data_IF_982270394684
#
_entry.id   IF_982270394684
#
_cell.length_a   1.000
_cell.length_b   1.000
_cell.length_c   1.000
_cell.angle_alpha   90.00
_cell.angle_beta   90.00
_cell.angle_gamma   90.00
#
_symmetry.space_group_name_H-M   'P 1'
#
loop_
_entity.id
_entity.type
_entity.pdbx_description
1 polymer ?
#
# COMPACT_ATOMS: atom_id res chain seq x y z
N UNK A 1 67.36 33.15 -36.18
CA UNK A 1 66.04 32.20 -36.08
C UNK A 1 66.06 31.67 -34.75
N UNK A 2 65.28 31.91 -33.79
CA UNK A 2 65.28 31.03 -32.63
C UNK A 2 63.57 30.30 -32.59
N UNK A 3 63.48 29.14 -32.87
CA UNK A 3 62.54 28.12 -32.85
C UNK A 3 61.56 27.83 -31.72
N UNK A 4 60.60 28.60 -31.64
CA UNK A 4 59.95 28.27 -30.16
C UNK A 4 59.46 26.92 -29.98
N UNK A 5 59.33 26.46 -29.48
CA UNK A 5 59.34 24.77 -28.93
C UNK A 5 58.06 24.48 -28.05
N UNK A 6 57.35 25.54 -28.28
CA UNK A 6 55.93 25.05 -27.49
C UNK A 6 55.23 26.26 -28.70
N UNK A 7 54.66 25.46 -29.28
CA UNK A 7 53.30 26.54 -30.29
C UNK A 7 52.00 27.07 -30.02
N UNK A 8 52.00 26.51 -28.90
CA UNK A 8 50.64 26.97 -27.93
C UNK A 8 50.35 27.72 -26.59
N UNK A 9 50.15 28.74 -26.85
CA UNK A 9 49.81 29.61 -25.41
C UNK A 9 48.47 29.07 -24.52
N UNK A 10 49.50 28.66 -23.30
CA UNK A 10 48.67 27.77 -22.21
C UNK A 10 48.07 29.27 -21.36
N UNK A 11 47.82 30.16 -21.66
CA UNK A 11 47.42 31.35 -20.69
C UNK A 11 45.86 32.56 -21.66
N UNK A 12 46.36 31.70 -23.20
CA UNK A 12 44.81 32.44 -24.34
C UNK A 12 43.29 31.76 -23.05
N UNK A 13 42.65 32.88 -22.93
CA UNK A 13 41.25 32.96 -22.57
C UNK A 13 40.71 31.75 -23.47
N UNK A 14 40.27 31.11 -22.80
CA UNK A 14 39.60 29.67 -23.54
C UNK A 14 40.02 28.29 -23.39
N UNK A 15 41.72 28.06 -23.01
CA UNK A 15 41.99 27.03 -22.86
C UNK A 15 41.50 26.28 -21.69
N UNK A 16 41.17 26.67 -21.04
CA UNK A 16 40.30 25.82 -19.88
C UNK A 16 39.34 25.16 -20.27
N UNK A 17 38.09 25.58 -20.58
CA UNK A 17 37.47 25.37 -21.71
C UNK A 17 37.71 23.76 -22.75
N UNK A 18 39.01 23.91 -23.74
CA UNK A 18 39.27 23.31 -24.46
C UNK A 18 40.03 22.12 -23.98
N UNK A 19 40.13 22.28 -23.12
CA UNK A 19 40.51 20.92 -21.94
C UNK A 19 39.43 20.25 -21.18
N UNK A 20 38.67 21.53 -20.81
CA UNK A 20 37.32 20.24 -20.36
C UNK A 20 37.12 19.11 -20.60
N UNK A 21 37.44 17.92 -20.24
CA UNK A 21 36.96 16.34 -20.48
C UNK A 21 35.16 16.49 -20.47
N UNK A 22 35.01 16.44 -21.72
CA UNK A 22 33.46 16.35 -21.84
C UNK A 22 32.74 15.51 -20.57
N UNK A 23 31.73 16.37 -20.09
CA UNK A 23 30.70 15.62 -19.13
C UNK A 23 29.78 14.47 -19.33
N UNK A 24 30.38 12.94 -19.33
CA UNK A 24 29.80 11.69 -19.57
C UNK A 24 28.64 11.98 -19.18
N UNK A 25 27.84 11.92 -20.32
CA UNK A 25 26.36 11.58 -20.01
C UNK A 25 26.00 10.39 -19.24
N UNK A 26 24.75 10.46 -18.52
CA UNK A 26 24.23 9.01 -17.97
C UNK A 26 23.59 8.35 -19.37
N UNK A 27 23.75 6.78 -19.77
CA UNK A 27 23.10 6.17 -20.68
C UNK A 27 22.62 4.32 -19.82
N UNK A 28 21.23 4.71 -19.96
CA UNK A 28 21.01 3.55 -19.67
C UNK A 28 21.11 2.39 -20.65
N UNK A 29 21.27 1.72 -20.15
CA UNK A 29 22.19 0.16 -20.63
C UNK A 29 20.39 -0.47 -21.37
N UNK A 30 20.94 -0.76 -23.23
CA UNK A 30 19.94 -1.69 -23.37
C UNK A 30 20.57 -2.68 -24.32
N UNK A 31 19.90 -3.95 -24.66
CA UNK A 31 20.38 -4.93 -25.33
C UNK A 31 20.41 -4.18 -27.05
N UNK A 32 21.71 -4.94 -27.68
CA UNK A 32 21.94 -4.15 -29.16
C UNK A 32 22.97 -2.79 -28.74
N UNK A 33 22.59 -2.36 -27.75
CA UNK A 33 23.72 -0.69 -27.51
C UNK A 33 25.01 -0.94 -27.79
N UNK A 34 26.13 -0.60 -28.96
CA UNK A 34 27.33 -0.66 -28.98
C UNK A 34 27.93 0.52 -27.95
N UNK A 35 28.79 -0.31 -27.50
CA UNK A 35 29.59 0.70 -26.61
C UNK A 35 31.35 0.22 -26.42
N UNK A 36 32.61 0.88 -26.55
CA UNK A 36 33.64 0.94 -25.94
C UNK A 36 34.14 1.51 -24.89
N UNK A 37 35.14 0.10 -23.91
CA UNK A 37 35.96 0.37 -23.20
C UNK A 37 36.93 0.76 -23.59
N UNK A 38 37.41 2.26 -23.57
CA UNK A 38 38.82 2.80 -24.21
C UNK A 38 39.79 1.94 -23.25
N UNK A 39 39.86 1.84 -22.13
CA UNK A 39 40.42 1.22 -20.90
C UNK A 39 41.44 -0.16 -21.72
N UNK A 40 40.72 -1.01 -21.64
CA UNK A 40 40.82 -2.96 -22.44
C UNK A 40 41.00 -2.12 -24.13
N UNK A 41 40.32 -1.09 -24.67
CA UNK A 41 40.03 -0.50 -26.42
C UNK A 41 38.99 -2.21 -26.58
N UNK A 42 37.93 -2.52 -25.84
CA UNK A 42 36.92 -3.37 -26.56
C UNK A 42 35.84 -3.14 -26.58
N UNK A 43 35.58 -3.01 -28.26
CA UNK A 43 34.31 -2.68 -28.63
C UNK A 43 33.18 -3.66 -28.64
N UNK A 44 31.93 -3.68 -28.31
CA UNK A 44 30.77 -4.69 -28.27
C UNK A 44 29.40 -4.39 -28.03
N UNK A 45 28.92 -4.88 -28.62
CA UNK A 45 27.12 -4.85 -28.22
C UNK A 45 26.81 -5.12 -26.90
N UNK A 46 25.73 -4.65 -26.08
CA UNK A 46 25.10 -5.15 -24.80
C UNK A 46 24.84 -6.53 -25.35
N UNK A 47 24.46 -7.35 -24.31
CA UNK A 47 23.77 -8.70 -24.99
C UNK A 47 22.84 -8.83 -23.61
N UNK A 48 23.61 -8.76 -22.33
CA UNK A 48 22.80 -8.60 -21.23
C UNK A 48 23.53 -7.78 -19.89
N UNK A 49 22.57 -7.42 -19.13
CA UNK A 49 23.44 -6.78 -17.66
C UNK A 49 22.65 -7.21 -16.72
N UNK A 50 23.81 -7.73 -15.40
CA UNK A 50 23.21 -8.62 -14.22
C UNK A 50 24.31 -8.63 -12.97
N UNK A 51 23.78 -8.16 -11.54
CA UNK A 51 24.54 -8.28 -10.73
C UNK A 51 26.20 -6.95 -10.71
N UNK A 52 24.99 -5.87 -11.67
CA UNK A 52 25.69 -4.77 -11.81
C UNK A 52 26.89 -4.82 -12.46
N UNK A 53 27.03 -5.33 -13.33
CA UNK A 53 27.95 -6.19 -14.74
C UNK A 53 27.14 -6.25 -15.93
N UNK A 54 27.24 -5.18 -17.01
CA UNK A 54 27.46 -5.35 -18.72
C UNK A 54 28.44 -6.79 -19.37
N UNK A 55 27.67 -7.05 -20.02
CA UNK A 55 27.97 -8.17 -21.11
C UNK A 55 28.02 -7.51 -22.31
N UNK A 56 29.27 -7.33 -22.99
CA UNK A 56 29.34 -7.08 -24.25
C UNK A 56 29.95 -7.74 -25.19
N UNK A 57 29.73 -8.01 -26.92
CA UNK A 57 29.84 -9.07 -27.46
C UNK A 57 30.99 -8.08 -28.53
N UNK A 58 31.98 -8.79 -28.94
CA UNK A 58 32.50 -7.76 -30.37
C UNK A 58 32.01 -8.24 -31.32
N UNK A 59 32.07 -8.03 -33.02
CA UNK A 59 32.10 -8.47 -34.38
C UNK A 59 32.33 -9.93 -34.32
N UNK A 60 33.28 -10.72 -33.64
CA UNK A 60 33.88 -11.80 -33.88
C UNK A 60 32.90 -12.99 -32.81
N UNK A 61 32.22 -12.15 -31.71
CA UNK A 61 31.34 -13.29 -31.02
C UNK A 61 32.00 -13.61 -29.59
N UNK A 62 33.18 -12.65 -29.49
CA UNK A 62 34.15 -12.46 -27.88
C UNK A 62 33.19 -11.66 -27.50
N UNK A 63 33.07 -12.21 -25.67
CA UNK A 63 32.54 -11.74 -24.70
C UNK A 63 33.38 -11.46 -23.67
N UNK A 64 32.67 -10.22 -23.43
CA UNK A 64 33.53 -9.68 -21.97
C UNK A 64 32.72 -9.02 -20.84
N UNK A 65 33.08 -9.13 -19.88
CA UNK A 65 31.65 -8.46 -18.51
C UNK A 65 32.86 -7.23 -18.29
N UNK A 66 32.17 -5.83 -17.86
CA UNK A 66 32.61 -4.97 -17.32
C UNK A 66 31.52 -4.32 -16.20
N UNK A 67 31.93 -3.67 -15.08
CA UNK A 67 31.28 -2.99 -13.90
C UNK A 67 30.41 -1.74 -14.78
N UNK A 68 29.37 -1.77 -14.53
CA UNK A 68 28.38 -0.66 -14.41
C UNK A 68 28.83 0.73 -14.18
N UNK A 69 28.72 1.32 -14.61
CA UNK A 69 29.84 2.89 -14.29
C UNK A 69 30.06 3.82 -15.67
N UNK A 70 30.65 4.85 -14.65
CA UNK A 70 31.80 5.83 -15.83
C UNK A 70 32.54 4.70 -16.56
N UNK A 71 33.18 5.61 -17.76
CA UNK A 71 34.38 5.01 -18.41
C UNK A 71 34.06 4.36 -19.84
N UNK A 72 32.86 4.42 -20.26
CA UNK A 72 32.27 3.85 -21.69
C UNK A 72 32.51 5.11 -22.20
N UNK A 73 32.73 4.87 -24.02
CA UNK A 73 32.17 5.57 -25.15
C UNK A 73 30.91 4.92 -25.52
N UNK A 74 30.16 5.67 -26.12
CA UNK A 74 29.09 5.62 -27.39
C UNK A 74 28.91 6.68 -28.32
N UNK A 75 29.87 5.81 -29.41
CA UNK A 75 29.94 6.61 -30.64
C UNK A 75 30.87 7.98 -30.34
N UNK A 76 32.08 7.13 -29.59
CA UNK A 76 32.84 7.93 -29.35
C UNK A 76 32.95 9.14 -28.53
N UNK A 77 31.67 9.15 -27.84
CA UNK A 77 31.07 9.88 -26.51
C UNK A 77 31.18 9.42 -25.41
N UNK A 78 32.16 10.22 -23.89
CA UNK A 78 32.02 9.99 -22.77
C UNK A 78 30.42 9.07 -22.38
N UNK A 79 30.53 8.23 -21.69
CA UNK A 79 28.88 7.62 -21.20
C UNK A 79 29.46 7.65 -19.57
N UNK A 80 28.09 7.06 -18.67
CA UNK A 80 28.44 6.62 -17.86
C UNK A 80 27.01 5.72 -17.89
N UNK A 81 27.17 4.45 -17.85
CA UNK A 81 26.31 3.00 -17.90
C UNK A 81 25.72 3.30 -16.31
N UNK A 82 24.13 3.11 -16.35
CA UNK A 82 23.10 2.96 -16.04
C UNK A 82 22.35 1.54 -15.80
N UNK A 83 22.11 0.77 -15.00
CA UNK A 83 21.06 -0.56 -14.96
C UNK A 83 19.91 0.69 -15.32
N UNK A 84 18.90 0.04 -16.02
CA UNK A 84 17.21 0.42 -16.37
C UNK A 84 16.64 0.36 -15.35
N UNK A 85 15.99 1.47 -14.49
CA UNK A 85 15.13 1.09 -13.52
C UNK A 85 14.06 0.58 -13.85
N UNK A 86 14.06 -0.90 -13.10
CA UNK A 86 13.04 -1.86 -13.02
C UNK A 86 12.02 -1.00 -12.60
N UNK A 87 10.77 -0.82 -13.72
CA UNK A 87 9.48 -0.52 -12.98
C UNK A 87 8.87 -1.48 -12.55
N UNK A 88 8.38 -1.77 -11.45
CA UNK A 88 7.63 -2.86 -10.29
C UNK A 88 6.10 -3.03 -11.73
N UNK A 89 5.71 -3.76 -12.03
CA UNK A 89 4.54 -4.32 -12.35
C UNK A 89 3.48 -3.72 -11.77
N UNK A 90 2.84 -2.59 -12.00
CA UNK A 90 1.47 -2.11 -11.35
C UNK A 90 0.59 -3.20 -10.70
N UNK A 91 0.20 -2.90 -9.92
CA UNK A 91 -0.73 -3.59 -8.79
C UNK A 91 -2.16 -3.78 -9.55
N UNK A 92 -2.41 -4.88 -9.96
CA UNK A 92 -3.65 -5.56 -10.95
C UNK A 92 -5.09 -5.23 -10.00
N UNK A 93 -4.70 -5.44 -9.01
CA UNK A 93 -6.07 -5.75 -7.50
C UNK A 93 -5.56 -4.49 -6.78
N UNK A 94 -6.53 -4.29 -5.97
CA UNK A 94 -6.60 -3.13 -4.81
C UNK A 94 -6.09 -4.26 -3.81
N UNK A 95 -6.04 -3.97 -2.36
CA UNK A 95 -5.75 -4.48 -1.41
C UNK A 95 -6.80 -5.41 -0.68
N UNK A 96 -8.38 -5.04 -1.26
CA UNK A 96 -9.42 -6.08 -0.74
C UNK A 96 -9.60 -7.20 -1.94
N UNK A 97 -9.22 -7.04 -2.99
CA UNK A 97 -8.99 -8.01 -4.29
C UNK A 97 -9.47 -7.80 -5.94
N UNK A 98 -10.07 -6.48 -5.55
CA UNK A 98 -10.69 -5.83 -6.74
C UNK A 98 -9.72 -5.66 -7.62
N UNK A 99 -10.17 -5.31 -8.89
CA UNK A 99 -9.52 -5.04 -9.88
C UNK A 99 -9.28 -3.68 -9.97
N UNK A 100 -7.73 -3.10 -10.23
CA UNK A 100 -7.82 -1.88 -10.20
C UNK A 100 -8.21 -0.87 -11.50
N UNK A 101 -9.21 -0.31 -11.70
CA UNK A 101 -9.98 0.31 -12.94
C UNK A 101 -8.87 1.52 -13.65
N UNK A 102 -9.09 2.11 -14.60
CA UNK A 102 -8.96 3.62 -15.18
C UNK A 102 -8.61 4.46 -13.57
N UNK A 103 -7.56 4.95 -13.70
CA UNK A 103 -7.35 6.12 -12.79
C UNK A 103 -9.00 7.52 -12.93
N UNK A 104 -9.90 7.59 -11.95
CA UNK A 104 -10.00 8.62 -11.64
C UNK A 104 -10.57 9.45 -11.02
N UNK A 105 -11.06 10.63 -11.44
CA UNK A 105 -10.94 12.05 -10.60
C UNK A 105 -11.57 11.48 -9.01
N UNK A 106 -10.94 12.34 -8.22
CA UNK A 106 -11.89 12.34 -6.97
C UNK A 106 -13.59 12.16 -6.67
N UNK A 107 -14.00 11.31 -6.60
CA UNK A 107 -15.84 11.13 -6.82
C UNK A 107 -16.36 12.00 -5.38
N UNK A 108 -17.14 12.43 -5.43
CA UNK A 108 -18.20 12.99 -4.45
C UNK A 108 -18.52 11.80 -3.69
N UNK A 109 -18.51 11.90 -2.23
CA UNK A 109 -19.01 11.19 -1.09
C UNK A 109 -20.57 10.69 -1.43
N UNK A 110 -20.65 9.60 -1.37
CA UNK A 110 -22.48 9.10 -1.12
C UNK A 110 -22.88 9.71 0.09
N UNK A 111 -24.02 9.70 0.01
CA UNK A 111 -24.69 10.35 1.46
C UNK A 111 -24.37 9.03 2.41
N UNK A 112 -24.53 7.81 1.33
CA UNK A 112 -24.44 7.04 2.88
C UNK A 112 -23.16 6.74 3.49
N UNK A 113 -23.30 5.66 4.62
CA UNK A 113 -21.67 5.69 5.50
C UNK A 113 -22.15 4.32 5.90
N UNK A 114 -20.42 4.07 6.35
CA UNK A 114 -19.88 3.17 7.22
C UNK A 114 -19.26 3.42 8.64
N UNK A 115 -20.66 2.73 9.49
CA UNK A 115 -20.19 3.08 11.04
C UNK A 115 -19.22 2.16 11.55
N UNK A 116 -18.01 2.56 12.29
CA UNK A 116 -17.64 1.20 13.51
C UNK A 116 -17.26 1.92 14.36
N UNK A 117 -17.16 0.40 15.35
CA UNK A 117 -17.44 0.35 17.09
C UNK A 117 -16.07 1.46 17.28
N UNK A 118 -14.45 0.62 16.60
CA UNK A 118 -13.34 1.30 17.47
C UNK A 118 -12.45 1.96 15.85
N UNK A 119 -11.65 2.51 16.70
CA UNK A 119 -10.34 3.55 15.87
C UNK A 119 -9.69 2.36 15.00
N UNK A 120 -9.14 1.30 15.57
CA UNK A 120 -8.44 0.23 15.01
C UNK A 120 -9.60 -0.16 13.82
N UNK A 121 -10.78 -0.65 14.58
CA UNK A 121 -11.31 -1.04 12.76
C UNK A 121 -11.57 0.21 11.65
N UNK A 122 -11.37 1.42 12.21
CA UNK A 122 -11.58 2.28 10.92
C UNK A 122 -10.14 2.26 10.13
N UNK A 123 -9.23 2.16 11.08
CA UNK A 123 -7.94 1.82 10.66
C UNK A 123 -7.30 0.47 9.56
N UNK A 124 -8.07 -0.25 10.12
CA UNK A 124 -7.93 -1.62 9.40
C UNK A 124 -8.52 -2.15 7.83
N UNK A 125 -10.21 -1.27 8.43
CA UNK A 125 -10.91 -0.76 7.52
C UNK A 125 -10.36 0.09 5.85
N UNK A 126 -9.79 1.29 6.60
CA UNK A 126 -9.25 1.99 5.74
C UNK A 126 -8.06 0.93 4.71
N UNK A 127 -7.13 0.54 5.82
CA UNK A 127 -6.03 0.22 5.34
C UNK A 127 -6.61 -1.49 4.04
N UNK A 128 -7.38 -1.96 4.08
CA UNK A 128 -7.68 -3.01 2.72
C UNK A 128 -8.92 -2.24 2.04
N UNK A 129 -9.97 -1.91 2.52
CA UNK A 129 -10.67 -1.59 2.16
C UNK A 129 -10.97 -0.30 1.28
N UNK A 130 -10.17 1.05 1.44
CA UNK A 130 -9.74 2.15 1.24
C UNK A 130 -9.81 2.44 -0.12
N UNK A 131 -9.27 1.88 -0.77
CA UNK A 131 -9.13 1.97 -2.02
C UNK A 131 -10.87 1.96 -2.83
N UNK A 132 -11.64 0.93 -2.71
CA UNK A 132 -12.25 0.73 -3.29
C UNK A 132 -13.65 0.87 -2.56
N UNK A 133 -13.86 1.89 -1.12
CA UNK A 133 -14.53 2.39 -0.61
C UNK A 133 -14.71 4.47 -1.11
N UNK A 134 -13.20 4.58 -1.81
CA UNK A 134 -13.12 5.65 -2.96
C UNK A 134 -13.62 5.62 -3.97
N UNK A 135 -13.39 4.43 -4.50
CA UNK A 135 -14.24 4.27 -5.84
C UNK A 135 -15.37 4.54 -5.94
N UNK A 136 -16.26 3.85 -4.46
CA UNK A 136 -17.43 3.70 -4.47
C UNK A 136 -18.05 4.82 -4.10
N UNK A 137 -17.15 5.84 -2.75
CA UNK A 137 -17.90 6.88 -2.69
C UNK A 137 -18.18 7.18 -0.64
N UNK A 138 -17.86 5.69 -0.13
CA UNK A 138 -18.17 5.69 0.56
C UNK A 138 -17.46 6.01 1.64
N UNK A 139 -18.02 6.77 2.93
CA UNK A 139 -16.95 6.69 4.13
C UNK A 139 -17.16 5.99 5.28
N UNK A 140 -15.87 6.01 5.77
CA UNK A 140 -16.08 5.29 6.96
C UNK A 140 -16.11 6.46 8.31
N UNK A 141 -16.93 6.02 9.42
CA UNK A 141 -16.65 7.10 10.53
C UNK A 141 -16.56 6.05 12.15
N UNK A 142 -16.22 6.84 12.70
CA UNK A 142 -15.83 5.94 13.95
C UNK A 142 -16.65 6.85 15.12
N UNK A 143 -17.79 5.70 16.03
CA UNK A 143 -18.52 5.84 16.78
C UNK A 143 -18.43 5.94 18.53
N UNK A 144 -17.30 5.43 18.56
CA UNK A 144 -17.30 4.74 20.26
C UNK A 144 -17.85 3.64 20.64
N UNK A 145 -18.71 3.32 20.19
CA UNK A 145 -20.13 2.38 21.03
C UNK A 145 -21.06 2.19 20.86
N UNK A 146 -21.70 1.00 20.46
CA UNK A 146 -22.67 0.17 20.12
C UNK A 146 -23.98 1.26 21.17
N UNK A 147 -23.87 1.38 22.65
CA UNK A 147 -25.06 2.16 23.08
C UNK A 147 -25.30 3.23 22.56
N UNK A 148 -24.65 3.84 21.71
CA UNK A 148 -24.96 5.10 20.85
C UNK A 148 -25.43 5.27 20.02
N UNK A 149 -25.59 3.51 19.41
CA UNK A 149 -26.59 3.38 18.02
C UNK A 149 -27.87 4.39 17.87
N UNK A 150 -28.36 3.98 18.61
CA UNK A 150 -30.00 4.24 18.58
C UNK A 150 -30.20 5.93 18.17
N UNK A 151 -29.37 6.44 19.09
CA UNK A 151 -29.40 8.11 19.13
C UNK A 151 -28.88 8.42 17.77
N UNK A 152 -27.41 7.88 17.02
CA UNK A 152 -26.87 7.91 16.25
C UNK A 152 -27.83 7.46 14.97
N UNK A 153 -28.63 6.46 14.82
CA UNK A 153 -29.75 6.54 13.68
C UNK A 153 -30.39 7.43 13.61
N UNK A 154 -30.91 8.14 14.54
CA UNK A 154 -32.03 8.55 14.61
C UNK A 154 -31.55 10.04 14.16
N UNK A 155 -30.63 10.46 14.86
CA UNK A 155 -30.01 11.89 13.76
C UNK A 155 -28.96 11.75 12.70
N UNK A 156 -29.09 10.53 12.27
CA UNK A 156 -28.40 10.46 10.56
C UNK A 156 -29.34 10.09 9.82
N UNK A 157 -31.05 10.02 10.69
CA UNK A 157 -32.24 9.43 9.41
C UNK A 157 -32.18 8.99 8.66
N UNK A 158 -31.91 7.59 8.36
CA UNK A 158 -31.03 7.06 6.87
C UNK A 158 -32.61 6.91 6.22
N UNK A 159 -32.54 6.62 4.87
CA UNK A 159 -33.40 6.41 3.78
C UNK A 159 -32.53 5.68 2.64
N UNK A 160 -33.61 5.24 1.69
CA UNK A 160 -32.89 4.99 0.19
C UNK A 160 -32.71 6.34 -0.49
N UNK A 161 -31.04 5.14 -0.68
CA UNK A 161 -30.24 6.32 -1.30
C UNK A 161 -29.18 7.28 -0.09
N UNK A 162 -29.67 6.64 1.20
CA UNK A 162 -29.07 7.56 2.19
C UNK A 162 -28.92 6.12 3.28
N UNK A 163 -28.02 5.16 3.44
CA UNK A 163 -28.21 4.05 4.19
C UNK A 163 -26.89 4.31 5.09
N UNK A 164 -27.02 3.72 6.41
CA UNK A 164 -26.29 3.24 7.67
C UNK A 164 -25.81 2.03 7.58
N UNK A 165 -24.54 1.57 7.49
CA UNK A 165 -23.98 0.18 7.27
C UNK A 165 -23.57 0.54 8.47
N UNK A 166 -23.11 -0.35 9.84
CA UNK A 166 -22.75 -0.72 11.49
C UNK A 166 -21.52 -1.98 11.33
N UNK A 167 -20.34 -1.53 11.62
CA UNK A 167 -19.65 -2.66 11.84
C UNK A 167 -19.44 -2.63 13.68
N UNK A 168 -19.68 -3.67 13.91
CA UNK A 168 -19.24 -4.00 15.79
C UNK A 168 -18.16 -4.94 16.32
N UNK A 169 -17.62 -4.69 17.21
CA UNK A 169 -17.37 -5.79 17.83
C UNK A 169 -18.16 -7.07 18.62
N UNK A 170 -17.33 -8.09 18.98
CA UNK A 170 -18.13 -9.15 19.73
C UNK A 170 -19.88 -9.45 19.41
N UNK A 171 -20.19 -9.15 17.77
CA UNK A 171 -21.55 -9.07 17.71
C UNK A 171 -22.17 -10.86 17.74
N UNK A 172 -22.55 -11.30 18.87
CA UNK A 172 -22.73 -12.67 19.22
C UNK A 172 -24.12 -12.59 20.03
N UNK A 173 -24.97 -14.16 19.19
CA UNK A 173 -26.33 -13.99 19.60
C UNK A 173 -26.97 -13.91 21.26
N UNK A 174 -28.17 -13.06 22.02
CA UNK A 174 -28.39 -13.26 23.13
C UNK A 174 -27.29 -11.88 24.25
N UNK A 175 -26.18 -11.55 23.15
CA UNK A 175 -25.36 -10.57 24.06
C UNK A 175 -26.45 -9.14 24.32
N UNK A 176 -25.60 -8.46 24.43
CA UNK A 176 -26.32 -6.73 24.94
C UNK A 176 -26.56 -6.12 23.39
N UNK A 177 -25.44 -6.25 22.52
CA UNK A 177 -25.71 -5.62 21.43
C UNK A 177 -26.37 -6.37 20.59
N UNK A 178 -26.83 -7.73 20.69
CA UNK A 178 -27.56 -8.18 19.57
C UNK A 178 -29.26 -7.54 20.01
N UNK A 179 -29.21 -7.08 21.35
CA UNK A 179 -30.81 -6.63 21.78
C UNK A 179 -30.37 -5.02 20.92
N UNK A 180 -30.01 -4.42 21.22
CA UNK A 180 -29.48 -3.04 20.72
C UNK A 180 -29.75 -2.93 19.06
N UNK A 181 -29.49 -4.36 18.37
CA UNK A 181 -29.38 -4.49 16.58
C UNK A 181 -31.05 -4.79 16.79
N UNK A 182 -31.50 -5.37 17.18
CA UNK A 182 -33.11 -6.23 17.09
C UNK A 182 -33.57 -4.60 17.37
N UNK A 183 -33.36 -3.70 18.80
CA UNK A 183 -34.53 -2.64 18.45
C UNK A 183 -34.14 -1.83 17.19
N UNK A 184 -33.28 -1.36 16.85
CA UNK A 184 -32.55 -0.55 15.63
C UNK A 184 -33.22 -1.31 14.24
N UNK A 185 -33.58 -2.97 14.29
CA UNK A 185 -34.33 -3.26 12.98
C UNK A 185 -35.29 -2.98 12.98
N UNK A 186 -36.34 -3.44 15.06
CA UNK A 186 -37.50 -3.10 15.01
C UNK A 186 -37.97 -1.58 14.95
N UNK A 187 -36.98 -0.46 14.61
CA UNK A 187 -37.08 0.85 14.50
C UNK A 187 -37.74 1.09 13.33
N UNK A 188 -38.39 2.54 12.83
CA UNK A 188 -38.85 3.07 11.65
C UNK A 188 -37.55 2.89 10.82
N UNK A 189 -35.77 2.91 10.58
CA UNK A 189 -35.19 3.11 9.93
C UNK A 189 -34.48 1.47 9.87
N UNK A 190 -35.53 0.98 10.11
CA UNK A 190 -34.79 -0.91 10.04
C UNK A 190 -34.08 -1.17 8.63
N UNK A 191 -35.44 -0.74 7.40
CA UNK A 191 -35.07 -1.34 6.45
C UNK A 191 -33.64 -0.45 5.55
N UNK A 192 -33.40 0.38 6.52
CA UNK A 192 -32.34 1.30 5.76
C UNK A 192 -30.39 0.92 6.49
N UNK A 193 -31.00 0.44 7.47
CA UNK A 193 -29.68 0.38 8.39
C UNK A 193 -29.41 -1.29 8.57
N UNK A 194 -28.36 -1.67 8.05
CA UNK A 194 -27.80 -2.92 8.62
C UNK A 194 -26.15 -2.67 9.25
N UNK A 195 -26.70 -3.29 10.32
CA UNK A 195 -25.76 -3.65 11.42
C UNK A 195 -25.10 -5.22 11.32
N UNK A 196 -24.07 -5.37 11.19
CA UNK A 196 -23.12 -6.71 10.67
C UNK A 196 -21.58 -6.29 12.00
N UNK A 197 -21.08 -7.61 12.16
CA UNK A 197 -20.07 -7.74 13.59
C UNK A 197 -19.03 -8.60 13.16
N UNK A 198 -18.19 -8.67 14.02
CA UNK A 198 -17.75 -10.22 14.00
C UNK A 198 -17.31 -10.36 15.21
N UNK A 199 -17.18 -11.96 15.29
CA UNK A 199 -17.27 -12.85 16.67
C UNK A 199 -15.80 -12.61 17.19
N UNK A 200 -15.36 -11.84 17.31
CA UNK A 200 -13.44 -11.84 18.14
C UNK A 200 -14.09 -10.51 18.91
N UNK A 201 -13.70 -10.41 20.34
CA UNK A 201 -13.60 -9.66 20.92
C UNK A 201 -13.10 -8.07 20.67
N UNK A 202 -12.02 -8.04 20.11
CA UNK A 202 -11.37 -7.05 19.46
C UNK A 202 -11.14 -7.18 18.09
N UNK A 203 -11.20 -6.25 17.10
CA UNK A 203 -10.70 -6.37 16.08
C UNK A 203 -9.18 -6.57 15.32
N UNK A 204 -8.27 -6.65 16.83
CA UNK A 204 -6.85 -7.29 16.68
C UNK A 204 -7.08 -8.80 16.08
N UNK A 205 -7.73 -9.17 16.72
CA UNK A 205 -7.97 -11.03 16.53
C UNK A 205 -8.35 -11.34 15.01
N UNK A 206 -8.97 -10.49 14.28
CA UNK A 206 -9.53 -10.64 12.67
C UNK A 206 -8.12 -10.89 11.88
N UNK A 207 -7.03 -10.41 12.22
CA UNK A 207 -5.64 -10.60 11.61
C UNK A 207 -5.73 -12.25 12.01
N UNK A 208 -4.71 -13.00 10.82
CA UNK A 208 -4.62 -14.14 10.99
C UNK A 208 -3.40 -14.39 12.00
N UNK A 209 -3.31 -15.04 12.60
CA UNK A 209 -2.19 -15.17 13.90
C UNK A 209 -1.01 -15.47 12.81
N UNK A 210 -0.61 -16.22 11.89
CA UNK A 210 0.39 -16.44 11.08
C UNK A 210 1.03 -15.60 10.32
N UNK A 211 0.48 -14.13 10.32
CA UNK A 211 0.94 -12.41 9.85
C UNK A 211 1.77 -12.13 11.17
N UNK A 212 1.72 -12.64 12.30
CA UNK A 212 2.75 -12.59 13.85
C UNK A 212 3.71 -13.38 13.95
N UNK A 213 3.83 -14.27 13.19
CA UNK A 213 4.52 -15.73 13.48
C UNK A 213 3.33 -16.38 14.78
N UNK A 214 2.41 -16.24 14.86
CA UNK A 214 1.45 -17.24 15.70
C UNK A 214 1.36 -18.41 15.29
N UNK A 215 0.96 -19.39 15.89
CA UNK A 215 -0.07 -20.27 15.34
C UNK A 215 -1.46 -20.05 15.85
N UNK A 216 -1.62 -19.20 16.44
CA UNK A 216 -3.25 -19.01 17.75
C UNK A 216 -3.20 -17.90 18.64
N UNK A 217 -4.18 -16.95 18.49
CA UNK A 217 -4.03 -15.87 19.18
C UNK A 217 -3.98 -16.79 20.56
N UNK A 218 -2.83 -15.69 21.78
CA UNK A 218 -3.48 -16.06 23.33
C UNK A 218 -4.79 -15.76 23.76
N UNK A 219 -5.13 -16.72 24.36
CA UNK A 219 -6.42 -16.41 25.16
C UNK A 219 -6.23 -16.29 26.46
N UNK A 220 -6.79 -14.54 26.62
CA UNK A 220 -6.72 -13.72 27.38
C UNK A 220 -8.28 -14.31 28.36
N UNK A 221 -7.83 -14.86 29.90
CA UNK A 221 -8.49 -14.83 30.88
C UNK A 221 -9.71 -13.73 30.80
N UNK A 222 -11.43 -14.12 31.06
CA UNK A 222 -12.67 -12.92 31.20
C UNK A 222 -12.16 -12.30 32.04
N UNK A 223 -12.22 -10.88 32.59
CA UNK A 223 -12.38 -9.89 33.46
C UNK A 223 -10.82 -9.44 32.86
N UNK A 224 -10.17 -9.87 32.43
CA UNK A 224 -8.77 -8.95 32.05
C UNK A 224 -9.45 -7.98 30.46
N UNK A 225 -8.21 -7.08 30.85
CA UNK A 225 -8.56 -6.19 29.83
C UNK A 225 -7.78 -6.97 28.27
N UNK A 226 -8.70 -7.16 27.12
CA UNK A 226 -8.05 -7.91 26.15
C UNK A 226 -6.49 -7.46 25.36
N UNK A 227 -6.58 -6.21 25.67
CA UNK A 227 -5.62 -5.61 24.85
C UNK A 227 -4.35 -5.96 25.15
N UNK A 228 -4.32 -5.09 26.90
CA UNK A 228 -3.56 -5.84 27.97
C UNK A 228 -2.80 -6.70 28.22
N UNK A 229 -3.59 -7.93 27.96
CA UNK A 229 -3.65 -9.41 27.89
C UNK A 229 -2.86 -9.82 27.02
N UNK A 230 -2.95 -9.97 25.33
CA UNK A 230 -2.71 -10.10 24.39
C UNK A 230 -1.44 -9.35 24.62
N UNK A 231 -0.66 -8.02 24.88
CA UNK A 231 0.87 -7.61 25.04
C UNK A 231 1.27 -8.23 25.81
N UNK A 232 0.66 -8.33 27.14
CA UNK A 232 1.29 -9.75 28.07
C UNK A 232 1.60 -10.87 27.61
N UNK A 233 1.02 -11.12 27.15
CA UNK A 233 1.15 -12.96 26.57
C UNK A 233 2.45 -12.42 25.42
N UNK A 234 1.98 -11.89 24.86
CA UNK A 234 2.97 -11.20 23.69
C UNK A 234 4.35 -11.37 23.82
N UNK A 235 4.68 -10.90 25.19
CA UNK A 235 5.93 -9.99 25.62
C UNK A 235 6.06 -8.71 25.16
N UNK A 236 5.48 -8.04 24.97
CA UNK A 236 5.19 -6.74 24.46
C UNK A 236 4.96 -5.46 25.42
N UNK A 237 5.19 -4.27 25.36
CA UNK A 237 5.05 -3.17 25.85
C UNK A 237 3.85 -3.18 26.38
N UNK A 238 3.02 -2.79 27.07
CA UNK A 238 1.88 -2.80 27.40
C UNK A 238 1.21 -1.74 29.13
N UNK A 239 1.96 -1.08 29.71
CA UNK A 239 2.28 0.26 30.49
C UNK A 239 1.32 1.10 30.28
N UNK A 240 1.01 1.60 29.45
CA UNK A 240 -0.19 2.37 29.01
C UNK A 240 -0.60 2.44 27.62
N UNK A 241 -1.57 3.28 27.09
CA UNK A 241 -2.18 3.42 26.15
C UNK A 241 -0.96 3.79 24.44
N UNK A 242 -0.11 4.25 25.10
CA UNK A 242 0.85 4.69 23.91
C UNK A 242 1.59 2.83 23.34
N UNK A 243 1.91 2.30 24.42
CA UNK A 243 2.47 0.84 24.34
C UNK A 243 1.41 -0.05 23.46
N UNK A 244 -0.11 0.12 23.87
CA UNK A 244 -1.11 -0.23 23.43
C UNK A 244 -1.22 0.30 21.75
N UNK A 245 -1.33 1.11 21.22
CA UNK A 245 -1.15 2.08 20.12
C UNK A 245 0.04 1.37 19.42
N UNK A 246 1.16 1.47 20.04
CA UNK A 246 2.34 0.67 19.40
C UNK A 246 2.06 -0.78 18.56
N UNK A 247 1.29 -1.54 19.60
CA UNK A 247 1.16 -2.76 19.36
C UNK A 247 -0.07 -2.85 18.35
N UNK A 248 -1.06 -1.96 18.24
CA UNK A 248 -1.68 -1.96 16.96
C UNK A 248 -1.15 -1.18 15.89
N UNK A 249 -0.12 -0.75 15.90
CA UNK A 249 0.33 -0.25 14.49
C UNK A 249 1.49 -1.32 14.29
N UNK A 250 2.04 -1.79 14.62
CA UNK A 250 2.85 -3.02 14.52
C UNK A 250 2.12 -4.31 13.65
N UNK A 251 0.67 -4.34 14.25
CA UNK A 251 -0.25 -5.49 14.07
C UNK A 251 -0.51 -5.17 13.02
N UNK A 252 -1.05 -4.21 12.53
CA UNK A 252 -1.59 -2.79 10.99
C UNK A 252 -0.97 -3.56 10.27
N UNK A 253 0.84 -3.26 10.37
CA UNK A 253 1.68 -3.08 9.77
C UNK A 253 2.10 -4.38 8.54
N UNK A 254 1.52 -5.43 9.42
CA UNK A 254 1.87 -6.81 9.30
C UNK A 254 0.75 -7.69 8.17
N UNK A 255 -0.59 -6.39 8.08
CA UNK A 255 -1.51 -6.41 6.94
C UNK A 255 -1.15 -6.35 5.53
N UNK A 256 -1.25 -6.46 4.72
CA UNK A 256 -0.88 -6.32 3.02
C UNK A 256 -2.36 -6.48 2.58
N UNK A 257 -3.11 -7.37 2.33
CA UNK A 257 -4.01 -7.47 1.97
C UNK A 257 -5.06 -8.40 2.38
N UNK A 258 -6.38 -8.42 1.96
CA UNK A 258 -7.99 -9.42 2.56
C UNK A 258 -7.55 -10.56 2.82
N UNK A 259 -6.35 -11.16 2.12
CA UNK A 259 -5.91 -12.75 2.53
C UNK A 259 -5.24 -13.14 3.80
N UNK A 260 -4.78 -11.58 4.40
CA UNK A 260 -4.64 -11.27 5.74
C UNK A 260 -5.35 -11.72 6.83
N UNK A 261 -6.60 -11.60 6.64
CA UNK A 261 -7.33 -11.19 7.60
C UNK A 261 -8.65 -12.58 7.56
N UNK A 262 -9.46 -12.93 8.91
CA UNK A 262 -10.23 -13.55 8.88
C UNK A 262 -11.40 -13.38 7.78
N UNK A 263 -11.67 -14.79 7.07
CA UNK A 263 -12.80 -15.16 6.07
C UNK A 263 -14.07 -14.21 6.74
N UNK A 264 -14.27 -14.35 7.53
CA UNK A 264 -15.64 -13.68 8.40
C UNK A 264 -15.93 -12.31 8.38
N UNK A 265 -14.53 -11.91 8.74
CA UNK A 265 -14.44 -10.42 8.67
C UNK A 265 -14.87 -9.80 7.43
N UNK A 266 -14.05 -10.04 6.48
CA UNK A 266 -14.40 -9.93 5.35
C UNK A 266 -15.60 -10.10 4.68
N UNK A 267 -16.23 -11.07 5.33
CA UNK A 267 -17.83 -11.04 4.55
C UNK A 267 -18.98 -9.86 5.25
N UNK A 268 -18.44 -10.01 6.40
CA UNK A 268 -19.00 -8.60 6.88
C UNK A 268 -19.02 -7.40 6.51
N UNK A 269 -17.86 -6.77 6.25
CA UNK A 269 -17.39 -5.40 5.53
C UNK A 269 -17.65 -5.58 4.16
N UNK A 270 -18.11 -6.90 3.18
CA UNK A 270 -18.31 -6.99 1.64
C UNK A 270 -20.19 -6.73 1.63
N UNK A 271 -20.50 -7.34 2.94
CA UNK A 271 -21.75 -7.29 3.47
C UNK A 271 -22.51 -5.46 3.46
N UNK A 272 -21.74 -5.18 4.37
CA UNK A 272 -21.42 -3.42 4.54
C UNK A 272 -22.10 -2.94 3.25
N UNK A 273 -20.47 -3.19 2.28
CA UNK A 273 -20.87 -1.85 1.35
C UNK A 273 -21.65 -2.39 0.39
N UNK A 274 -22.16 -3.21 0.13
CA UNK A 274 -23.23 -3.94 -0.68
C UNK A 274 -24.17 -3.42 -0.11
N UNK A 275 -24.66 -3.31 0.71
CA UNK A 275 -25.69 -2.76 1.23
C UNK A 275 -25.88 -1.10 1.46
N UNK A 276 -24.42 -0.16 1.29
CA UNK A 276 -24.30 1.11 1.81
C UNK A 276 -24.23 1.58 0.11
N UNK A 277 -24.26 1.26 -0.91
CA UNK A 277 -24.09 1.17 -2.15
C UNK A 277 -25.48 0.63 -3.21
N UNK A 278 -25.93 -0.21 -2.65
CA UNK A 278 -27.14 -0.60 -3.76
C UNK A 278 -28.01 -0.03 -4.44
N UNK A 279 -28.37 1.48 -3.51
CA UNK A 279 -29.14 2.56 -4.28
C UNK A 279 -28.55 3.14 -5.55
N UNK A 280 -26.90 3.00 -5.44
CA UNK A 280 -26.26 3.72 -6.01
C UNK A 280 -25.69 2.90 -7.48
N UNK A 281 -25.81 1.64 -7.51
CA UNK A 281 -25.31 0.83 -9.09
C UNK A 281 -26.23 1.62 -9.95
N UNK A 282 -27.15 1.61 -10.12
CA UNK A 282 -28.49 1.76 -11.38
C UNK A 282 -27.87 3.30 -12.34
N UNK A 283 -27.04 4.25 -11.69
CA UNK A 283 -26.44 5.32 -11.96
C UNK A 283 -25.36 5.45 -13.03
N UNK A 284 -24.85 4.41 -13.32
CA UNK A 284 -24.00 3.68 -14.07
C UNK A 284 -24.40 2.88 -14.89
N UNK A 285 -25.13 2.97 -15.98
CA UNK A 285 -25.80 1.80 -17.05
C UNK A 285 -26.21 3.26 -18.16
#
# INVERSE_FOLDING_TARGET
MSTSRYPTDVLAAGFERANRKRASRDQVVRAGLVIEDPASGFCGAVLRWENGLVVLEDRRGRRRSFPLGPGFLLEGEPVTLKAPVRKGAEPTHTRSGSRVGPVEPARVALPSRIYVEGRHDAELVEKVWGDDLRHVGVVVEYMGGMDDLPAIVAEFAPCGGHRLGVLVDHLVPGSKESRIVEQVAAGPWGDDVLVTGHRYIDIWEAVKPARLGLREWPRIPRGTDWKHGVCAAMGWPHKDQADIARAWQFILSRVGNWNDLDPGLLREVERLIDFVTQDHLDRES
#
